data_IF_226699923792
#
_entry.id   IF_226699923792
#
_cell.length_a   1.000
_cell.length_b   1.000
_cell.length_c   1.000
_cell.angle_alpha   90.00
_cell.angle_beta   90.00
_cell.angle_gamma   90.00
#
_symmetry.space_group_name_H-M   'P 1'
#
loop_
_entity.id
_entity.type
_entity.pdbx_description
1 polymer ?
#
# COMPACT_ATOMS: atom_id res chain seq x y z
N UNK A 1 9.00 4.87 4.60
CA UNK A 1 8.17 4.96 5.34
C UNK A 1 7.09 6.54 5.26
N UNK A 2 7.39 6.72 4.20
CA UNK A 2 6.10 7.97 3.65
C UNK A 2 4.51 7.31 3.33
N UNK A 3 4.31 5.89 2.87
CA UNK A 3 2.66 5.13 3.16
C UNK A 3 2.40 5.24 4.50
N UNK A 4 3.12 5.04 5.40
CA UNK A 4 3.15 4.72 7.02
C UNK A 4 2.14 6.33 7.10
N UNK A 5 3.32 7.04 7.24
CA UNK A 5 3.14 8.57 7.37
C UNK A 5 1.56 9.46 7.28
N UNK A 6 1.38 8.94 5.73
CA UNK A 6 0.16 9.53 4.92
C UNK A 6 -0.91 8.75 5.80
N UNK A 7 -1.06 7.08 6.22
CA UNK A 7 -1.99 6.54 6.99
C UNK A 7 -2.37 7.06 8.14
N UNK A 8 -1.39 7.45 8.68
CA UNK A 8 -1.79 8.15 10.11
C UNK A 8 -2.41 9.58 10.17
N UNK A 9 -1.47 10.08 9.40
CA UNK A 9 -1.56 11.75 9.13
C UNK A 9 -3.13 11.90 9.03
N UNK A 10 -3.62 11.18 7.84
CA UNK A 10 -4.75 11.26 6.69
C UNK A 10 -5.73 10.48 8.22
N UNK A 11 -5.36 9.56 9.03
CA UNK A 11 -6.69 8.89 9.88
C UNK A 11 -6.90 9.93 10.76
N UNK A 12 -5.68 10.61 11.52
CA UNK A 12 -5.87 11.57 12.44
C UNK A 12 -6.91 12.38 11.83
N UNK A 13 -6.42 13.45 10.28
CA UNK A 13 -7.39 14.76 9.81
C UNK A 13 -8.84 13.85 9.90
N UNK A 14 -8.98 12.85 9.67
CA UNK A 14 -10.58 12.12 9.19
C UNK A 14 -11.39 11.94 10.45
N UNK A 15 -10.92 11.81 11.86
CA UNK A 15 -11.50 11.97 12.94
C UNK A 15 -11.47 13.17 13.51
N UNK A 16 -10.56 14.23 13.09
CA UNK A 16 -10.62 15.51 14.07
C UNK A 16 -11.97 16.33 12.90
N UNK A 17 -11.94 16.00 11.95
CA UNK A 17 -13.17 16.71 10.35
C UNK A 17 -14.48 16.04 10.95
N UNK A 18 -14.36 14.60 10.96
CA UNK A 18 -15.79 14.30 11.48
C UNK A 18 -16.17 14.52 13.04
N UNK A 19 -15.44 15.23 13.75
CA UNK A 19 -15.51 15.19 14.91
C UNK A 19 -16.02 16.93 15.41
N UNK A 20 -14.96 17.45 14.55
CA UNK A 20 -16.01 19.04 14.48
C UNK A 20 -16.89 19.17 13.52
N UNK A 21 -17.60 18.58 12.50
CA UNK A 21 -18.38 18.98 11.25
C UNK A 21 -19.70 17.82 11.65
N UNK A 22 -19.38 16.38 12.67
CA UNK A 22 -20.60 16.33 12.50
C UNK A 22 -21.11 15.77 13.91
N UNK A 23 -20.13 16.16 14.95
CA UNK A 23 -20.06 15.62 16.41
C UNK A 23 -20.47 14.04 16.58
N UNK A 24 -19.61 13.21 15.52
CA UNK A 24 -19.75 11.82 15.45
C UNK A 24 -18.61 11.26 14.88
N UNK A 25 -17.88 10.08 15.18
CA UNK A 25 -16.42 9.65 14.87
C UNK A 25 -17.06 8.14 14.42
N UNK A 26 -16.64 8.04 13.03
CA UNK A 26 -16.65 6.95 12.60
C UNK A 26 -15.58 5.85 11.81
N UNK A 27 -15.09 5.50 13.16
CA UNK A 27 -13.41 4.94 12.84
C UNK A 27 -12.91 4.48 11.90
N UNK A 28 -14.10 3.34 11.45
CA UNK A 28 -13.90 2.10 10.22
C UNK A 28 -13.69 2.57 8.98
N UNK A 29 -14.83 4.25 8.34
CA UNK A 29 -14.50 5.07 7.81
C UNK A 29 -13.79 6.20 7.31
N UNK A 30 -13.03 6.87 8.52
CA UNK A 30 -11.93 7.16 8.79
C UNK A 30 -10.57 6.05 8.44
N UNK A 31 -10.52 5.11 8.88
CA UNK A 31 -9.45 4.27 8.35
C UNK A 31 -9.63 3.89 6.79
N UNK A 32 -10.96 3.57 6.14
CA UNK A 32 -10.76 3.28 4.88
C UNK A 32 -10.44 5.10 4.04
N UNK A 33 -10.58 6.10 4.78
CA UNK A 33 -10.21 7.24 3.99
C UNK A 33 -8.00 7.22 3.92
N UNK A 34 -8.21 6.66 5.21
CA UNK A 34 -6.53 6.67 5.45
C UNK A 34 -5.58 5.88 4.63
N UNK A 35 -6.36 4.74 4.36
CA UNK A 35 -6.17 3.43 3.88
C UNK A 35 -6.01 3.91 2.21
N UNK A 36 -6.88 4.19 1.57
CA UNK A 36 -7.23 5.07 0.25
C UNK A 36 -6.30 5.96 -0.03
N UNK A 37 -5.98 6.94 0.88
CA UNK A 37 -5.36 7.82 0.49
C UNK A 37 -3.39 7.64 0.68
N UNK A 38 -3.26 6.23 1.52
CA UNK A 38 -1.92 5.73 1.61
C UNK A 38 -1.83 4.96 -0.25
N UNK A 39 -3.11 4.15 -0.75
CA UNK A 39 -2.88 3.13 -1.43
C UNK A 39 -2.68 4.59 -3.03
N UNK A 40 -3.51 5.14 -2.90
CA UNK A 40 -2.96 6.76 -4.17
C UNK A 40 -1.44 6.85 -4.11
N UNK A 41 -0.96 7.23 -2.86
CA UNK A 41 0.30 7.57 -2.67
C UNK A 41 1.28 6.49 -3.04
N UNK A 42 1.00 5.47 -3.16
CA UNK A 42 2.10 4.09 -3.19
C UNK A 42 1.75 3.93 -4.82
N UNK A 43 0.40 4.00 -5.25
CA UNK A 43 -0.16 4.01 -6.98
C UNK A 43 0.79 4.70 -7.28
N UNK A 44 0.94 5.94 -7.14
CA UNK A 44 2.10 7.00 -7.60
C UNK A 44 3.34 6.97 -7.82
N UNK A 45 3.63 5.92 -6.51
CA UNK A 45 5.35 5.67 -6.46
C UNK A 45 5.34 4.58 -8.11
N UNK A 46 4.05 3.78 -8.21
CA UNK A 46 4.46 2.91 -9.61
C UNK A 46 4.61 3.17 -10.50
N UNK A 47 4.12 4.41 -10.72
CA UNK A 47 4.12 5.54 -12.40
C UNK A 47 5.95 6.43 -12.24
N UNK A 48 6.02 7.03 -11.28
CA UNK A 48 7.12 7.98 -10.76
C UNK A 48 8.57 6.66 -10.75
N UNK A 49 8.65 5.53 -10.28
CA UNK A 49 9.79 4.93 -9.93
C UNK A 49 9.74 3.41 -10.83
N UNK A 50 9.30 2.94 -11.79
CA UNK A 50 9.22 2.26 -12.96
C UNK A 50 10.32 1.46 -12.74
N UNK A 51 11.22 2.13 -13.16
CA UNK A 51 12.94 1.15 -13.01
C UNK A 51 13.03 0.38 -11.85
N UNK A 52 13.35 1.03 -10.91
CA UNK A 52 13.49 0.47 -9.70
C UNK A 52 12.10 -0.42 -9.25
N UNK A 53 11.15 -0.22 -9.50
CA UNK A 53 10.23 -1.54 -9.23
C UNK A 53 10.30 -2.57 -10.30
N UNK A 54 10.38 -2.21 -11.39
CA UNK A 54 11.00 -3.57 -12.44
C UNK A 54 11.91 -4.40 -11.90
N UNK A 55 13.17 -4.01 -11.24
CA UNK A 55 13.95 -4.70 -10.65
C UNK A 55 13.77 -5.71 -9.39
N UNK A 56 12.47 -5.34 -8.45
CA UNK A 56 11.93 -6.05 -7.53
C UNK A 56 11.02 -7.32 -8.13
N UNK A 57 10.74 -7.59 -9.22
CA UNK A 57 10.10 -8.41 -9.76
C UNK A 57 10.83 -9.43 -10.13
N UNK A 58 10.87 -11.04 -9.60
CA UNK A 58 11.46 -12.45 -10.04
C UNK A 58 11.72 -12.27 -11.60
N UNK A 59 13.22 -12.73 -12.21
CA UNK A 59 13.58 -12.63 -13.09
C UNK A 59 12.99 -13.37 -14.22
N UNK A 60 12.36 -14.39 -13.77
CA UNK A 60 11.29 -15.67 -14.53
C UNK A 60 10.09 -14.93 -14.69
N UNK A 61 10.01 -13.97 -14.18
CA UNK A 61 8.82 -13.17 -14.88
C UNK A 61 8.89 -12.26 -16.24
N UNK A 62 7.82 -12.70 -17.00
CA UNK A 62 8.15 -11.77 -18.73
C UNK A 62 7.42 -10.51 -18.15
N UNK A 63 7.79 -9.26 -19.12
CA UNK A 63 6.68 -8.01 -19.14
C UNK A 63 7.06 -7.63 -17.60
N UNK A 64 8.05 -7.19 -17.33
CA UNK A 64 8.06 -6.29 -15.74
C UNK A 64 7.17 -5.11 -15.16
N UNK A 65 7.34 -4.37 -16.56
CA UNK A 65 7.03 -3.18 -16.68
C UNK A 65 5.45 -3.19 -16.52
N UNK A 66 4.93 -4.30 -17.29
CA UNK A 66 3.65 -4.31 -17.63
C UNK A 66 2.71 -4.51 -15.91
N UNK A 67 3.32 -5.49 -15.37
CA UNK A 67 3.30 -5.31 -13.36
C UNK A 67 2.94 -4.84 -13.10
N UNK A 68 4.39 -3.68 -12.95
CA UNK A 68 4.53 -2.34 -12.29
C UNK A 68 3.50 -1.91 -12.32
N UNK A 69 2.82 -1.30 -13.84
CA UNK A 69 1.81 -0.05 -14.37
C UNK A 69 0.27 -1.08 -14.16
N UNK A 70 0.16 -2.54 -13.73
CA UNK A 70 -0.96 -2.73 -13.96
C UNK A 70 -1.03 -2.86 -12.11
N UNK A 71 -0.27 -3.18 -11.10
CA UNK A 71 -0.04 -2.90 -9.45
C UNK A 71 -0.26 -1.62 -9.57
N UNK A 72 0.19 -0.51 -9.70
CA UNK A 72 -0.62 0.56 -9.59
C UNK A 72 -1.74 0.76 -9.97
N UNK A 73 -2.49 0.58 -11.16
CA UNK A 73 -3.61 0.88 -11.20
C UNK A 73 -4.87 0.06 -10.40
N UNK A 74 -4.22 -1.42 -10.46
CA UNK A 74 -5.36 -1.97 -8.80
C UNK A 74 -5.36 -1.27 -7.52
N UNK A 75 -4.29 -0.77 -7.16
CA UNK A 75 -3.86 -0.02 -6.28
C UNK A 75 -4.75 1.00 -5.94
N UNK A 76 -5.32 2.30 -7.31
CA UNK A 76 -5.77 3.31 -7.34
C UNK A 76 -7.41 2.61 -7.32
N UNK A 77 -7.81 1.61 -8.39
CA UNK A 77 -8.95 1.61 -8.36
C UNK A 77 -9.81 0.50 -6.97
N UNK A 78 -8.45 -0.44 -5.46
CA UNK A 78 -8.96 -0.05 -4.31
C UNK A 78 -9.01 0.96 -3.86
N UNK A 79 -8.40 2.11 -3.95
CA UNK A 79 -8.67 3.05 -3.27
C UNK A 79 -9.98 3.76 -3.31
N UNK A 80 -10.27 3.77 -4.09
CA UNK A 80 -11.87 3.96 -4.88
C UNK A 80 -13.19 3.20 -4.62
N UNK A 81 -12.44 1.43 -4.37
CA UNK A 81 -13.47 0.70 -3.95
C UNK A 81 -13.71 0.87 -2.36
N UNK A 82 -12.79 1.25 -1.64
CA UNK A 82 -12.39 1.36 -0.21
C UNK A 82 -13.69 2.49 0.33
N UNK A 83 -14.39 3.36 -0.90
CA UNK A 83 -15.30 4.25 -0.30
C UNK A 83 -15.99 4.04 -0.67
N UNK A 84 -16.78 3.28 -1.79
CA UNK A 84 -17.84 2.65 -1.42
C UNK A 84 -18.58 1.82 -0.61
N UNK A 85 -19.71 1.76 -0.21
CA UNK A 85 -20.15 0.96 1.05
C UNK A 85 -20.88 -0.04 0.22
N UNK A 86 -21.11 -0.25 -1.02
CA UNK A 86 -21.45 -1.82 -1.52
C UNK A 86 -19.96 -2.57 -1.76
N UNK A 87 -18.61 -1.77 -2.02
CA UNK A 87 -17.66 -2.58 -2.16
C UNK A 87 -16.66 -2.94 -1.68
N UNK A 88 -16.78 -2.36 -0.22
CA UNK A 88 -15.11 -1.82 0.70
C UNK A 88 -14.97 -3.16 1.32
N UNK A 89 -16.22 -4.20 1.63
CA UNK A 89 -15.28 -5.44 1.78
C UNK A 89 -14.96 -6.14 1.09
N UNK A 90 -15.13 -6.41 -0.37
CA UNK A 90 -14.49 -7.55 -1.23
C UNK A 90 -13.25 -7.26 -1.78
N UNK A 91 -13.22 -5.20 -1.67
CA UNK A 91 -11.94 -4.63 -1.89
C UNK A 91 -10.90 -4.78 -1.22
N UNK A 92 -11.74 -4.88 0.47
CA UNK A 92 -10.62 -5.39 1.52
C UNK A 92 -10.03 -6.59 1.54
N UNK A 93 -11.19 -7.51 1.04
CA UNK A 93 -10.44 -9.20 1.07
C UNK A 93 -9.34 -9.30 -0.21
N UNK A 94 -9.59 -8.43 -1.08
CA UNK A 94 -8.48 -8.33 -2.62
C UNK A 94 -7.38 -7.92 -2.22
N UNK A 95 -7.78 -6.45 -1.40
CA UNK A 95 -6.23 -5.80 -0.97
C UNK A 95 -5.52 -6.26 0.17
N UNK A 96 -6.13 -7.55 1.14
CA UNK A 96 -5.45 -8.07 1.59
C UNK A 96 -4.23 -9.48 1.27
N UNK A 97 -5.33 -9.75 -0.18
CA UNK A 97 -4.80 -11.13 -0.87
C UNK A 97 -3.32 -10.39 -1.89
N UNK A 98 -3.51 -9.18 -2.15
CA UNK A 98 -2.50 -8.32 -3.11
C UNK A 98 -0.97 -8.29 -1.68
N UNK A 99 -1.79 -7.53 -0.95
CA UNK A 99 -0.22 -7.12 -0.09
C UNK A 99 0.54 -8.81 0.30
N UNK A 100 -0.33 -10.04 0.11
CA UNK A 100 0.20 -11.24 0.42
C UNK A 100 1.23 -11.42 -0.78
N UNK A 101 0.47 -11.27 -1.83
CA UNK A 101 1.48 -11.49 -3.06
C UNK A 101 2.34 -10.40 -3.65
N UNK A 102 2.68 -9.40 -3.24
CA UNK A 102 3.56 -8.71 -3.36
C UNK A 102 5.18 -8.51 -1.83
N UNK A 103 4.77 -9.76 -1.43
CA UNK A 103 5.70 -9.61 -0.50
C UNK A 103 6.77 -10.11 -0.98
N UNK A 104 7.11 -11.80 -1.87
CA UNK A 104 8.16 -12.03 -2.40
C UNK A 104 8.89 -10.86 -2.65
N UNK A 105 8.30 -10.34 -3.42
CA UNK A 105 8.78 -9.22 -4.73
C UNK A 105 9.41 -8.20 -3.24
N UNK A 106 9.25 -7.93 -2.36
CA UNK A 106 9.27 -6.59 -1.06
C UNK A 106 11.20 -7.74 -1.08
N UNK A 107 10.42 -8.70 -0.37
CA UNK A 107 11.65 -9.52 0.01
C UNK A 107 13.14 -9.71 -1.10
N UNK A 108 12.47 -9.78 -2.51
CA UNK A 108 13.75 -10.10 -3.59
C UNK A 108 14.32 -8.37 -3.58
N UNK A 109 13.69 -7.68 -3.17
CA UNK A 109 14.11 -6.19 -3.73
C UNK A 109 15.17 -5.88 -2.29
N UNK A 110 15.25 -6.16 -0.74
CA UNK A 110 15.74 -6.10 0.33
C UNK A 110 17.08 -7.56 0.14
N UNK A 111 16.67 -8.84 -0.66
CA UNK A 111 18.10 -9.56 -0.89
C UNK A 111 19.09 -8.56 -2.16
N UNK A 112 18.01 -7.96 -2.98
CA UNK A 112 19.51 -7.77 -4.14
C UNK A 112 19.42 -6.18 -3.83
N UNK A 113 19.51 -5.38 -2.51
CA UNK A 113 19.86 -4.05 -2.09
C UNK A 113 19.20 -2.90 -3.41
N UNK A 114 17.99 -3.45 -3.35
CA UNK A 114 17.32 -2.49 -4.38
C UNK A 114 16.91 -1.05 -4.01
N UNK A 115 17.61 0.09 -4.87
CA UNK A 115 17.08 1.50 -4.29
C UNK A 115 15.57 1.44 -5.09
N UNK A 116 14.86 1.28 -5.10
CA UNK A 116 13.30 1.77 -5.40
C UNK A 116 13.44 3.03 -6.18
N UNK A 117 14.01 4.13 -5.23
CA UNK A 117 13.40 5.33 -5.48
C UNK A 117 14.42 5.91 -7.09
N UNK A 118 15.82 5.37 -6.56
CA UNK A 118 17.11 5.49 -7.93
C UNK A 118 17.23 4.77 -8.94
N UNK A 119 16.63 3.33 -9.04
CA UNK A 119 16.32 2.24 -9.68
C UNK A 119 18.09 1.74 -9.62
N UNK A 120 18.90 1.54 -8.88
CA UNK A 120 20.11 0.97 -8.53
C UNK A 120 20.49 0.11 -7.10
N UNK A 121 21.27 -0.25 -7.39
CA UNK A 121 21.65 -1.86 -6.38
C UNK A 121 22.49 -1.32 -4.64
N UNK A 122 22.10 -0.13 -4.41
CA UNK A 122 23.09 1.01 -3.18
C UNK A 122 21.35 0.68 -2.18
N UNK A 123 20.59 -0.10 -1.86
CA UNK A 123 19.57 -0.44 -0.90
C UNK A 123 19.83 -0.52 0.07
N UNK A 124 18.97 -0.58 1.40
CA UNK A 124 19.03 -0.89 2.52
C UNK A 124 19.40 -2.55 3.11
N UNK A 125 19.31 -3.01 1.86
CA UNK A 125 19.65 -4.40 2.06
C UNK A 125 18.42 -5.46 3.16
N UNK A 126 19.14 -6.35 3.64
CA UNK A 126 18.44 -7.12 4.11
C UNK A 126 17.92 -6.71 5.73
N UNK A 127 18.80 -5.57 5.96
CA UNK A 127 18.26 -5.06 7.67
C UNK A 127 16.95 -4.43 7.26
N UNK A 128 16.25 -3.88 6.01
CA UNK A 128 15.26 -3.01 5.67
C UNK A 128 14.00 -4.17 5.80
N UNK A 129 14.04 -5.54 5.75
CA UNK A 129 12.97 -6.81 6.00
C UNK A 129 12.45 -6.62 7.48
N UNK A 130 13.20 -5.97 8.31
CA UNK A 130 13.08 -6.07 9.99
C UNK A 130 12.09 -4.96 9.75
N UNK A 131 11.89 -3.90 8.88
CA UNK A 131 10.64 -2.50 8.93
C UNK A 131 9.51 -3.12 7.87
N UNK A 132 10.23 -3.51 7.11
CA UNK A 132 9.39 -3.91 5.70
C UNK A 132 7.97 -4.83 5.97
N UNK A 133 8.24 -6.20 6.71
CA UNK A 133 8.00 -7.41 7.22
C UNK A 133 6.79 -6.80 8.40
N UNK A 134 7.00 -6.51 9.50
CA UNK A 134 6.04 -5.85 10.32
C UNK A 134 5.21 -4.61 9.78
N UNK A 135 5.74 -3.81 9.01
CA UNK A 135 4.60 -2.95 8.31
C UNK A 135 3.39 -3.56 7.00
N UNK A 136 4.13 -4.66 6.73
CA UNK A 136 2.93 -5.27 5.59
C UNK A 136 1.62 -5.78 6.58
N UNK A 137 2.39 -6.47 7.66
CA UNK A 137 1.53 -7.00 8.75
C UNK A 137 0.82 -6.01 9.12
N UNK A 138 1.27 -5.29 9.24
CA UNK A 138 0.14 -3.86 9.89
C UNK A 138 -0.70 -3.07 8.65
N UNK A 139 -0.34 -3.40 7.64
CA UNK A 139 -1.30 -2.59 6.33
C UNK A 139 -2.23 -3.77 6.43
N UNK A 140 -2.06 -4.85 6.51
CA UNK A 140 -3.39 -6.05 6.33
C UNK A 140 -4.08 -6.58 7.68
N UNK A 141 -3.19 -6.03 8.77
CA UNK A 141 -4.02 -5.74 9.85
C UNK A 141 -5.33 -4.62 10.00
N UNK A 142 -4.81 -3.45 9.61
CA UNK A 142 -5.47 -2.48 8.81
C UNK A 142 -6.63 -2.44 8.46
N UNK A 143 -6.84 -2.66 6.78
CA UNK A 143 -7.29 -3.62 6.11
C UNK A 143 -8.20 -4.51 6.67
N UNK A 144 -7.67 -5.17 7.51
CA UNK A 144 -8.92 -6.59 8.36
C UNK A 144 -9.54 -5.81 8.92
N UNK A 145 -9.28 -4.95 9.90
CA UNK A 145 -10.16 -4.02 10.59
C UNK A 145 -10.75 -2.68 10.61
N UNK A 146 -10.99 -2.31 9.32
CA UNK A 146 -11.50 -1.25 8.74
C UNK A 146 -12.74 -1.56 7.30
N UNK A 147 -12.36 -2.84 7.13
CA UNK A 147 -13.33 -3.72 6.20
C UNK A 147 -13.78 -4.93 6.32
N UNK A 148 -13.83 -5.33 7.04
CA UNK A 148 -13.97 -6.82 7.23
C UNK A 148 -14.19 -7.49 8.49
N UNK A 149 -14.55 -6.29 9.46
CA UNK A 149 -14.75 -6.22 10.71
C UNK A 149 -15.88 -5.58 10.99
#
# INVERSE_FOLDING_TARGET
MKPLIVLFVVFALSIGIMWLAFSSINYMLAGRIALAAMLVLTAFGHFKFVEGMEMMIPDFLPFKRFFVYSTGILELLAAVGLLFDSTFEITGLLLIIFFVLILPSNIQASMRHINIEKGTLDGPGLSYLWFRVPLQILFIGWTYFVTLR
#
